data_IF_869837388609
#
_entry.id   IF_869837388609
#
_cell.length_a   1.000
_cell.length_b   1.000
_cell.length_c   1.000
_cell.angle_alpha   90.00
_cell.angle_beta   90.00
_cell.angle_gamma   90.00
#
_symmetry.space_group_name_H-M   'P 1'
#
loop_
_entity.id
_entity.type
_entity.pdbx_description
1 polymer ?
#
# COMPACT_ATOMS: atom_id res chain seq x y z
N UNK A 1 -9.33 -29.06 12.10
CA UNK A 1 -9.70 -29.35 13.43
C UNK A 1 -10.74 -27.59 13.54
N UNK A 2 -12.30 -27.99 13.81
CA UNK A 2 -13.28 -27.11 13.89
C UNK A 2 -13.03 -26.06 14.10
N UNK A 3 -13.01 -24.45 13.54
CA UNK A 3 -13.57 -23.07 14.00
C UNK A 3 -14.93 -23.34 13.67
N UNK A 4 -15.75 -22.85 14.77
CA UNK A 4 -17.21 -22.86 14.73
C UNK A 4 -17.84 -21.35 14.22
N UNK A 5 -18.61 -21.32 13.33
CA UNK A 5 -19.45 -20.23 13.17
C UNK A 5 -20.36 -20.13 13.95
N UNK A 6 -20.37 -18.96 14.90
CA UNK A 6 -21.35 -18.20 15.35
C UNK A 6 -22.56 -17.24 14.70
N UNK A 7 -23.15 -17.65 14.08
CA UNK A 7 -24.69 -16.63 13.19
C UNK A 7 -25.11 -16.39 14.82
N UNK A 8 -25.42 -14.87 14.96
CA UNK A 8 -26.11 -14.15 16.13
C UNK A 8 -27.22 -13.33 15.08
N UNK A 9 -28.70 -14.72 14.95
CA UNK A 9 -30.12 -14.57 14.78
C UNK A 9 -30.90 -13.22 16.07
N UNK A 10 -30.82 -12.08 15.52
CA UNK A 10 -31.89 -11.23 16.11
C UNK A 10 -33.00 -11.61 16.54
N UNK A 11 -33.20 -12.16 17.06
CA UNK A 11 -34.63 -12.33 17.88
C UNK A 11 -35.43 -11.21 17.94
N UNK A 12 -36.41 -11.07 16.87
CA UNK A 12 -37.26 -9.89 17.57
C UNK A 12 -38.91 -10.35 18.68
N UNK A 13 -38.95 -9.89 19.80
CA UNK A 13 -39.66 -10.14 20.50
C UNK A 13 -40.81 -9.01 20.56
N UNK A 14 -42.17 -9.70 20.13
CA UNK A 14 -42.98 -8.54 20.32
C UNK A 14 -43.75 -9.39 21.71
N UNK A 15 -43.72 -8.04 22.50
CA UNK A 15 -44.13 -8.08 24.00
C UNK A 15 -45.72 -7.30 23.53
N UNK A 16 -46.97 -8.23 23.73
CA UNK A 16 -48.03 -7.95 23.75
C UNK A 16 -48.67 -7.79 25.31
N UNK A 17 -48.30 -6.31 25.90
CA UNK A 17 -48.93 -6.11 27.31
C UNK A 17 -50.52 -5.67 27.21
N UNK A 18 -51.13 -7.28 27.80
CA UNK A 18 -52.58 -6.90 28.35
C UNK A 18 -52.79 -6.15 29.33
N UNK A 19 -53.69 -5.22 29.09
CA UNK A 19 -54.33 -4.57 30.06
C UNK A 19 -54.77 -4.76 31.60
N UNK A 20 -54.59 -3.71 32.23
CA UNK A 20 -55.75 -3.59 33.31
C UNK A 20 -56.28 -2.35 33.61
N UNK A 21 -57.52 -2.20 33.64
CA UNK A 21 -58.00 -0.85 33.85
C UNK A 21 -57.65 -0.31 35.37
N UNK A 22 -57.26 0.83 35.73
CA UNK A 22 -58.34 1.67 36.50
C UNK A 22 -57.84 3.33 35.88
N UNK A 23 -59.07 3.53 36.41
CA UNK A 23 -59.44 5.34 35.97
C UNK A 23 -58.63 5.66 37.23
N UNK A 24 -57.44 6.78 36.55
CA UNK A 24 -57.11 7.66 37.71
C UNK A 24 -56.95 9.25 36.43
N UNK A 25 -57.67 10.25 36.63
CA UNK A 25 -58.12 11.13 35.52
C UNK A 25 -56.53 11.85 35.58
N UNK A 26 -55.48 12.00 35.40
CA UNK A 26 -54.76 13.14 35.44
C UNK A 26 -53.91 13.28 33.88
N UNK A 27 -54.32 14.12 32.73
CA UNK A 27 -53.94 14.40 31.76
C UNK A 27 -52.54 15.01 32.11
N UNK A 28 -51.44 14.33 32.64
CA UNK A 28 -50.21 15.34 32.77
C UNK A 28 -49.50 14.74 31.05
N UNK A 29 -50.27 16.45 30.82
CA UNK A 29 -49.59 16.96 29.76
C UNK A 29 -47.76 16.80 29.74
N UNK A 30 -47.25 15.89 28.75
CA UNK A 30 -45.80 15.36 28.75
C UNK A 30 -45.28 16.95 28.45
N UNK A 31 -44.93 17.90 29.13
CA UNK A 31 -44.37 18.84 29.03
C UNK A 31 -42.82 18.95 28.45
N UNK A 32 -42.55 18.83 27.29
CA UNK A 32 -41.68 18.98 26.78
C UNK A 32 -40.67 19.86 27.14
N UNK A 33 -39.48 19.17 28.24
CA UNK A 33 -38.50 19.87 28.85
C UNK A 33 -37.48 20.97 28.05
N UNK A 34 -37.87 21.18 26.94
CA UNK A 34 -36.92 21.89 26.04
C UNK A 34 -35.57 21.88 26.52
N UNK A 35 -35.32 20.40 26.22
CA UNK A 35 -33.62 20.19 26.47
C UNK A 35 -32.96 19.60 25.15
N UNK A 36 -33.97 19.00 24.37
CA UNK A 36 -33.54 18.01 23.10
C UNK A 36 -33.25 19.45 22.18
N UNK A 37 -31.90 18.74 21.42
CA UNK A 37 -31.03 19.39 20.80
C UNK A 37 -30.45 18.83 19.69
N UNK A 38 -31.31 17.56 18.87
CA UNK A 38 -31.20 16.82 17.85
C UNK A 38 -31.77 17.01 16.94
N UNK A 39 -31.35 16.52 15.39
CA UNK A 39 -32.00 16.72 13.78
C UNK A 39 -32.86 15.64 14.03
N UNK A 40 -34.08 15.37 13.89
CA UNK A 40 -35.21 14.12 13.73
C UNK A 40 -35.03 13.84 12.31
N UNK A 41 -34.81 14.53 11.42
CA UNK A 41 -34.57 14.25 9.74
C UNK A 41 -33.73 15.16 9.15
N UNK A 42 -32.90 15.14 7.96
CA UNK A 42 -32.33 15.47 7.27
C UNK A 42 -32.42 15.21 5.83
N UNK A 43 -32.52 15.77 4.89
CA UNK A 43 -32.40 15.62 3.36
C UNK A 43 -31.91 16.67 2.50
N UNK A 44 -31.03 15.99 0.99
CA UNK A 44 -31.22 16.46 -0.04
C UNK A 44 -32.09 16.74 -1.11
N UNK A 45 -32.54 17.32 -1.61
CA UNK A 45 -33.06 17.29 -2.50
C UNK A 45 -32.79 18.13 -3.92
N UNK A 46 -32.42 16.90 -4.91
CA UNK A 46 -31.99 17.77 -6.23
C UNK A 46 -32.64 16.65 -7.78
N UNK A 47 -33.30 17.14 -8.27
CA UNK A 47 -34.46 16.85 -9.42
C UNK A 47 -35.51 16.83 -9.20
N UNK A 48 -35.82 16.98 -7.74
CA UNK A 48 -37.22 16.38 -7.36
C UNK A 48 -36.77 14.86 -6.81
N UNK A 49 -35.81 14.77 -6.48
CA UNK A 49 -35.32 12.97 -6.08
C UNK A 49 -35.08 14.01 -4.55
N UNK A 50 -35.68 13.02 -3.25
CA UNK A 50 -35.09 13.37 -1.66
C UNK A 50 -34.05 12.02 -1.47
N UNK A 51 -32.64 12.87 -1.30
CA UNK A 51 -32.06 11.41 -0.46
C UNK A 51 -31.92 12.00 0.90
N UNK A 52 -32.11 10.79 1.85
CA UNK A 52 -32.42 11.26 3.14
C UNK A 52 -30.92 10.53 3.49
N UNK A 53 -30.82 11.87 5.00
CA UNK A 53 -29.34 11.42 5.48
C UNK A 53 -29.25 10.37 6.75
N UNK A 54 -28.31 9.63 6.86
CA UNK A 54 -28.19 8.62 8.10
C UNK A 54 -27.61 10.16 9.02
N UNK A 55 -28.72 9.93 10.05
CA UNK A 55 -27.65 10.63 11.39
C UNK A 55 -28.00 10.37 12.94
N UNK A 56 -26.16 10.23 12.60
CA UNK A 56 -25.58 9.23 13.96
C UNK A 56 -25.15 10.70 14.97
N UNK A 57 -24.94 10.25 16.01
CA UNK A 57 -24.42 11.21 16.76
C UNK A 57 -24.56 12.51 16.92
N UNK A 58 -22.81 13.23 16.31
CA UNK A 58 -22.77 14.53 16.03
C UNK A 58 -22.68 14.50 14.07
N UNK A 59 -23.02 13.33 13.58
CA UNK A 59 -22.74 13.11 11.85
C UNK A 59 -24.46 13.33 11.16
N UNK A 60 -23.93 14.25 9.99
CA UNK A 60 -25.38 13.97 8.82
C UNK A 60 -24.32 13.37 7.60
N UNK A 61 -24.89 11.98 7.10
CA UNK A 61 -24.60 11.35 5.76
C UNK A 61 -25.50 11.62 5.32
N UNK A 62 -25.03 12.17 4.07
CA UNK A 62 -25.94 11.92 2.78
C UNK A 62 -25.52 11.18 1.70
N UNK A 63 -26.39 10.12 1.52
CA UNK A 63 -25.46 9.27 0.08
C UNK A 63 -26.38 9.42 -0.89
N UNK A 64 -25.29 9.65 -2.13
CA UNK A 64 -25.99 10.09 -3.22
C UNK A 64 -25.18 9.24 -5.31
N UNK A 65 -26.03 9.18 -5.98
CA UNK A 65 -25.75 8.70 -6.87
C UNK A 65 -24.05 9.65 -7.41
N UNK A 66 -23.13 9.09 -8.26
CA UNK A 66 -22.07 9.68 -8.32
C UNK A 66 -22.00 10.94 -9.48
N UNK A 67 -22.94 11.03 -10.16
CA UNK A 67 -22.54 11.70 -11.17
C UNK A 67 -24.16 13.11 -10.75
N UNK A 68 -24.25 13.03 -9.61
CA UNK A 68 -25.50 14.33 -8.90
C UNK A 68 -24.58 15.32 -8.31
N UNK A 69 -24.83 16.32 -9.16
CA UNK A 69 -24.10 17.75 -8.14
C UNK A 69 -25.08 18.06 -7.09
N UNK A 70 -24.17 18.18 -6.62
CA UNK A 70 -25.25 19.35 -4.85
C UNK A 70 -25.47 20.64 -4.99
N UNK A 71 -24.74 21.15 -6.03
CA UNK A 71 -24.65 22.57 -5.69
C UNK A 71 -26.22 22.49 -6.71
N UNK A 72 -27.01 23.67 -5.80
CA UNK A 72 -28.31 24.36 -5.82
C UNK A 72 -29.21 23.06 -5.72
N UNK A 73 -29.13 22.48 -4.83
CA UNK A 73 -29.89 21.34 -3.87
C UNK A 73 -30.38 21.67 -2.88
N UNK A 74 -31.48 21.96 -2.78
CA UNK A 74 -32.52 22.09 -1.44
C UNK A 74 -32.56 21.05 -0.21
N UNK A 75 -32.08 21.69 1.17
CA UNK A 75 -32.70 21.06 2.03
C UNK A 75 -33.57 20.57 2.99
N UNK A 76 -34.32 19.91 2.86
CA UNK A 76 -35.41 19.51 4.26
C UNK A 76 -34.82 19.01 5.73
N UNK A 77 -35.45 19.95 6.70
CA UNK A 77 -35.18 18.77 8.21
C UNK A 77 -36.32 18.82 8.85
N UNK A 78 -35.95 18.14 10.22
CA UNK A 78 -36.97 18.45 11.28
C UNK A 78 -36.63 18.23 12.59
N UNK A 79 -36.68 19.41 13.71
CA UNK A 79 -35.61 19.18 14.68
C UNK A 79 -36.23 18.94 15.43
N UNK A 80 -35.95 18.52 17.36
CA UNK A 80 -36.80 18.45 18.32
C UNK A 80 -37.31 19.59 19.24
N UNK A 81 -38.59 19.25 19.38
CA UNK A 81 -39.35 20.70 19.73
C UNK A 81 -38.61 21.60 20.53
N UNK A 82 -38.82 22.35 20.03
CA UNK A 82 -38.58 24.01 20.49
C UNK A 82 -37.13 24.16 19.96
N UNK A 83 -36.29 23.19 19.29
CA UNK A 83 -34.96 23.68 18.76
C UNK A 83 -34.53 24.49 17.93
N UNK A 84 -33.42 25.42 17.46
CA UNK A 84 -33.06 26.12 16.42
C UNK A 84 -31.75 25.19 15.78
N UNK A 85 -31.83 25.64 14.57
CA UNK A 85 -30.29 25.19 13.85
C UNK A 85 -29.78 26.55 13.34
N UNK A 86 -28.38 26.50 13.45
CA UNK A 86 -27.35 27.66 12.48
C UNK A 86 -26.37 27.32 12.24
N UNK A 87 -25.80 27.10 10.67
CA UNK A 87 -26.99 28.23 9.83
C UNK A 87 -28.04 27.56 9.61
N UNK A 88 -29.24 28.36 9.15
CA UNK A 88 -30.39 27.46 8.12
C UNK A 88 -29.82 26.85 6.92
N UNK A 89 -30.06 25.13 6.98
CA UNK A 89 -29.92 24.23 6.53
C UNK A 89 -30.81 25.03 4.95
N UNK A 90 -32.20 25.42 5.24
CA UNK A 90 -32.78 25.76 3.90
C UNK A 90 -32.41 26.93 3.03
N UNK A 91 -30.96 27.79 3.59
CA UNK A 91 -30.53 28.84 2.96
C UNK A 91 -29.51 28.63 2.19
N UNK A 92 -29.19 27.02 2.87
CA UNK A 92 -27.66 26.65 1.79
C UNK A 92 -28.06 26.29 0.09
N UNK A 93 -27.39 26.28 -0.53
CA UNK A 93 -27.09 26.20 -1.97
C UNK A 93 -26.36 25.13 -2.56
N UNK A 94 -25.16 25.01 -1.64
CA UNK A 94 -23.65 24.31 -2.14
C UNK A 94 -23.99 23.21 -1.46
N UNK A 95 -24.43 21.84 -1.31
CA UNK A 95 -23.86 20.69 -0.59
C UNK A 95 -22.54 19.98 -0.82
N UNK A 96 -21.98 20.20 -2.31
CA UNK A 96 -20.48 19.60 -2.48
C UNK A 96 -19.51 19.72 -1.04
N UNK A 97 -19.81 20.93 -0.06
CA UNK A 97 -18.78 20.66 0.95
C UNK A 97 -19.45 20.72 2.01
N UNK A 98 -18.42 20.40 2.86
CA UNK A 98 -18.33 20.19 4.40
C UNK A 98 -19.27 21.37 4.68
N UNK A 99 -20.42 20.96 5.68
CA UNK A 99 -21.32 22.00 6.80
C UNK A 99 -21.07 21.55 8.31
N UNK A 100 -20.86 22.38 9.13
CA UNK A 100 -20.91 22.40 10.65
C UNK A 100 -22.39 23.12 10.60
N UNK A 101 -23.38 22.60 11.44
CA UNK A 101 -24.82 23.27 12.32
C UNK A 101 -24.74 23.00 13.69
N UNK A 102 -24.77 24.10 14.52
CA UNK A 102 -25.50 24.04 15.88
C UNK A 102 -26.58 24.12 16.14
N UNK A 103 -27.56 22.78 16.83
CA UNK A 103 -28.53 22.80 17.33
C UNK A 103 -28.97 23.38 18.59
N UNK A 104 -29.74 24.25 19.18
CA UNK A 104 -29.90 24.82 20.41
C UNK A 104 -30.84 24.31 20.71
N UNK A 105 -31.29 23.95 22.04
CA UNK A 105 -32.44 23.73 22.49
C UNK A 105 -33.65 24.66 23.02
N UNK A 106 -34.11 24.50 23.37
CA UNK A 106 -34.80 25.75 23.97
C UNK A 106 -34.56 26.33 25.20
N UNK A 107 -33.81 25.41 26.05
CA UNK A 107 -32.85 25.75 27.16
C UNK A 107 -31.16 26.30 27.34
N UNK A 108 -31.01 26.55 26.24
CA UNK A 108 -30.10 27.46 25.83
C UNK A 108 -28.95 26.14 25.59
N UNK A 109 -29.03 24.65 25.43
CA UNK A 109 -27.90 24.13 25.05
C UNK A 109 -27.50 23.59 23.76
N UNK A 110 -26.38 23.68 22.93
CA UNK A 110 -25.76 23.43 21.84
C UNK A 110 -25.32 21.56 21.69
N UNK A 111 -25.63 21.52 20.80
CA UNK A 111 -24.97 20.31 20.10
C UNK A 111 -24.44 20.71 18.78
N UNK A 112 -23.13 20.07 18.56
CA UNK A 112 -22.73 20.37 17.07
C UNK A 112 -22.84 18.66 16.23
N UNK A 113 -23.38 19.27 14.53
CA UNK A 113 -23.44 18.31 13.95
C UNK A 113 -22.63 18.64 12.81
N UNK A 114 -21.77 17.34 11.73
CA UNK A 114 -21.09 17.38 10.73
C UNK A 114 -21.83 17.12 9.51
N UNK A 115 -22.03 18.09 8.83
CA UNK A 115 -22.64 17.20 7.18
C UNK A 115 -21.50 16.93 6.56
N UNK A 116 -21.73 16.22 6.04
CA UNK A 116 -20.64 15.09 4.55
C UNK A 116 -21.40 14.42 3.86
N UNK A 117 -21.20 14.37 2.56
CA UNK A 117 -21.77 13.32 1.43
C UNK A 117 -20.87 12.19 1.21
N UNK A 118 -21.66 11.29 0.93
CA UNK A 118 -20.53 10.17 -0.17
C UNK A 118 -21.55 9.51 -1.44
N UNK A 119 -20.18 9.09 -2.16
CA UNK A 119 -21.35 8.22 -3.33
C UNK A 119 -21.83 6.87 -2.73
N UNK A 120 -23.08 7.37 -3.18
CA UNK A 120 -24.05 5.70 -2.88
C UNK A 120 -22.91 4.66 -3.88
N UNK A 121 -22.75 3.11 -3.46
CA UNK A 121 -22.13 1.98 -3.92
C UNK A 121 -23.15 1.63 -4.56
N UNK A 122 -23.29 1.52 -6.10
CA UNK A 122 -24.19 1.01 -6.98
C UNK A 122 -23.28 0.29 -7.29
N UNK A 123 -23.32 -1.37 -6.95
CA UNK A 123 -22.68 -2.60 -7.29
C UNK A 123 -23.54 -3.55 -8.44
N UNK A 124 -22.69 -3.84 -9.43
CA UNK A 124 -22.45 -4.79 -10.57
C UNK A 124 -22.25 -6.09 -10.00
N UNK A 125 -22.78 -7.06 -9.13
CA UNK A 125 -22.61 -8.84 -8.88
C UNK A 125 -21.83 -9.52 -10.01
N UNK A 126 -20.94 -10.28 -9.75
CA UNK A 126 -20.12 -11.20 -10.55
C UNK A 126 -19.05 -10.59 -11.29
N UNK A 127 -18.69 -11.04 -12.47
CA UNK A 127 -17.96 -10.47 -13.57
C UNK A 127 -17.96 -9.71 -14.44
N UNK A 128 -17.70 -8.33 -14.43
CA UNK A 128 -17.61 -7.50 -15.77
C UNK A 128 -16.74 -7.53 -17.03
N UNK A 129 -17.17 -8.08 -18.14
CA UNK A 129 -16.39 -8.47 -19.20
C UNK A 129 -17.17 -7.38 -20.43
N UNK A 130 -15.71 -6.78 -20.87
CA UNK A 130 -15.90 -5.34 -21.40
C UNK A 130 -14.79 -5.57 -22.62
N UNK A 131 -15.94 -6.45 -24.36
CA UNK A 131 -14.69 -6.48 -24.93
C UNK A 131 -14.73 -5.90 -26.33
N UNK A 132 -15.65 -4.34 -26.17
CA UNK A 132 -15.62 -4.08 -26.91
C UNK A 132 -15.26 -2.20 -26.41
N UNK A 133 -15.22 -1.36 -27.60
CA UNK A 133 -15.61 -0.18 -27.00
C UNK A 133 -16.96 0.27 -26.86
N UNK A 134 -17.65 -0.33 -27.62
CA UNK A 134 -19.53 0.17 -26.96
C UNK A 134 -19.82 -0.27 -25.91
N UNK A 135 -19.36 -1.28 -25.04
CA UNK A 135 -19.50 -2.43 -23.87
C UNK A 135 -18.50 -0.82 -22.83
N UNK A 136 -17.23 -0.83 -23.06
CA UNK A 136 -16.46 0.78 -22.64
C UNK A 136 -17.52 2.02 -22.40
N UNK A 137 -18.24 2.13 -23.70
CA UNK A 137 -18.49 3.12 -23.40
C UNK A 137 -20.24 3.50 -22.40
N UNK A 138 -20.84 2.20 -22.79
CA UNK A 138 -22.18 2.02 -22.45
C UNK A 138 -22.09 1.57 -20.65
N UNK A 139 -21.03 1.82 -20.28
CA UNK A 139 -20.84 1.13 -18.53
C UNK A 139 -20.61 2.26 -17.88
N UNK A 140 -20.18 3.68 -18.65
CA UNK A 140 -20.61 4.56 -17.88
C UNK A 140 -22.16 5.46 -17.10
N UNK A 141 -23.27 4.31 -18.25
CA UNK A 141 -24.62 4.83 -18.32
C UNK A 141 -25.18 4.41 -17.34
N UNK A 142 -24.36 2.91 -16.67
CA UNK A 142 -25.07 2.13 -15.38
C UNK A 142 -24.80 2.73 -14.47
N UNK A 143 -23.70 3.52 -14.40
CA UNK A 143 -23.65 4.15 -12.80
C UNK A 143 -22.87 3.29 -12.02
N UNK A 144 -22.31 1.96 -12.20
CA UNK A 144 -21.93 1.27 -11.53
C UNK A 144 -20.67 1.60 -11.30
N UNK A 145 -20.12 1.93 -9.98
CA UNK A 145 -19.36 2.03 -8.92
C UNK A 145 -18.34 1.00 -8.55
N UNK A 146 -18.94 -0.04 -8.09
CA UNK A 146 -18.18 -1.31 -7.40
C UNK A 146 -18.77 -2.42 -8.20
N UNK A 147 -17.53 -3.01 -8.50
CA UNK A 147 -17.71 -4.57 -9.06
C UNK A 147 -17.66 -5.67 -8.21
N UNK A 148 -18.65 -6.26 -7.49
CA UNK A 148 -18.46 -7.59 -7.34
C UNK A 148 -17.97 -8.56 -7.90
N UNK A 149 -16.64 -8.71 -8.08
CA UNK A 149 -16.12 -9.67 -9.05
C UNK A 149 -15.12 -9.45 -9.86
N UNK A 150 -14.64 -9.51 -11.09
CA UNK A 150 -13.48 -9.62 -11.76
C UNK A 150 -13.98 -8.16 -12.77
N UNK A 151 -12.69 -7.53 -13.15
CA UNK A 151 -13.27 -6.35 -14.16
C UNK A 151 -12.33 -7.22 -15.58
N UNK A 152 -12.98 -7.29 -16.28
CA UNK A 152 -11.95 -8.05 -17.50
C UNK A 152 -12.07 -6.90 -18.87
N UNK A 153 -11.29 -6.51 -18.60
CA UNK A 153 -11.11 -5.58 -20.49
C UNK A 153 -10.35 -6.02 -21.74
N UNK A 154 -11.21 -6.44 -22.93
CA UNK A 154 -10.64 -6.59 -24.07
C UNK A 154 -10.35 -8.55 -23.51
N UNK A 155 -10.15 -8.58 -24.79
CA UNK A 155 -10.01 -9.99 -24.99
C UNK A 155 -8.46 -10.40 -25.93
N UNK A 156 -8.16 -11.89 -25.86
CA UNK A 156 -6.68 -12.30 -26.65
C UNK A 156 -7.02 -11.97 -28.29
N UNK A 157 -8.56 -11.96 -28.53
CA UNK A 157 -8.96 -11.65 -30.05
C UNK A 157 -9.97 -11.30 -30.19
N UNK A 158 -10.39 -9.91 -30.61
CA UNK A 158 -11.40 -9.07 -30.70
C UNK A 158 -11.01 -7.88 -31.01
N UNK A 159 -12.54 -7.14 -30.95
CA UNK A 159 -12.45 -5.67 -31.83
C UNK A 159 -11.33 -4.79 -30.56
N UNK A 160 -10.81 -3.69 -31.05
CA UNK A 160 -9.71 -3.09 -30.27
C UNK A 160 -10.69 -1.69 -29.76
N UNK A 161 -10.42 -1.57 -28.18
CA UNK A 161 -10.52 -0.73 -27.01
C UNK A 161 -9.30 0.21 -27.02
N UNK A 162 -10.16 1.65 -27.23
CA UNK A 162 -9.10 2.48 -27.65
C UNK A 162 -9.07 3.57 -26.13
N UNK A 163 -10.03 3.49 -25.37
CA UNK A 163 -10.36 3.99 -24.27
C UNK A 163 -10.82 3.61 -22.93
N UNK A 164 -10.54 3.79 -22.10
CA UNK A 164 -11.57 3.40 -20.22
C UNK A 164 -12.26 4.42 -20.16
N UNK A 165 -12.83 5.52 -21.16
CA UNK A 165 -13.00 6.90 -20.51
C UNK A 165 -15.17 6.39 -19.33
N UNK A 166 -14.94 5.26 -20.39
CA UNK A 166 -16.99 4.47 -19.39
C UNK A 166 -16.81 4.49 -18.42
N UNK A 167 -15.40 4.25 -17.74
CA UNK A 167 -15.11 3.22 -16.58
C UNK A 167 -14.35 4.91 -15.20
N UNK A 168 -14.75 5.91 -15.66
CA UNK A 168 -14.22 6.93 -15.09
C UNK A 168 -14.95 7.04 -13.32
N UNK A 169 -16.61 6.32 -13.25
CA UNK A 169 -17.18 6.17 -12.00
C UNK A 169 -16.68 4.90 -11.35
N UNK A 170 -15.86 4.34 -11.73
CA UNK A 170 -15.54 2.74 -10.69
C UNK A 170 -14.63 3.33 -10.13
N UNK A 171 -14.98 2.73 -8.66
CA UNK A 171 -14.66 3.04 -7.38
C UNK A 171 -13.87 1.73 -6.73
N UNK A 172 -14.44 0.96 -7.37
CA UNK A 172 -14.04 -0.44 -6.30
C UNK A 172 -14.07 -1.63 -7.53
N UNK A 173 -13.16 -2.37 -7.77
CA UNK A 173 -13.27 -4.18 -7.80
C UNK A 173 -13.26 -4.89 -6.99
N UNK A 174 -13.95 -5.76 -6.60
CA UNK A 174 -13.50 -6.66 -5.40
C UNK A 174 -12.63 -7.98 -5.88
N UNK A 175 -12.47 -8.53 -6.89
CA UNK A 175 -11.44 -9.51 -7.25
C UNK A 175 -10.65 -8.86 -8.11
N UNK A 176 -10.31 -9.48 -9.58
CA UNK A 176 -9.40 -8.68 -9.79
C UNK A 176 -9.74 -8.10 -11.09
N UNK A 177 -8.70 -6.89 -12.00
CA UNK A 177 -8.91 -5.86 -13.27
C UNK A 177 -7.89 -7.04 -14.07
N UNK A 178 -7.95 -6.75 -15.06
CA UNK A 178 -7.68 -7.94 -15.91
C UNK A 178 -7.84 -7.14 -17.18
N UNK A 179 -6.57 -6.81 -18.08
CA UNK A 179 -6.20 -6.02 -19.15
C UNK A 179 -5.58 -6.76 -20.23
N UNK A 180 -6.30 -7.30 -21.37
CA UNK A 180 -6.13 -8.18 -22.41
C UNK A 180 -5.49 -7.35 -23.42
N UNK A 181 -4.96 -8.42 -24.78
CA UNK A 181 -4.67 -7.38 -25.86
C UNK A 181 -5.67 -6.82 -26.52
N UNK A 182 -6.40 -7.28 -27.00
CA UNK A 182 -7.25 -6.19 -27.50
C UNK A 182 -7.47 -4.32 -27.09
N UNK A 183 -6.66 -4.43 -25.87
CA UNK A 183 -6.84 -3.15 -25.23
C UNK A 183 -5.82 -2.12 -25.54
N UNK A 184 -5.98 -1.64 -26.65
CA UNK A 184 -5.22 -0.56 -27.63
C UNK A 184 -4.67 1.01 -26.84
N UNK A 185 -5.71 1.48 -26.00
CA UNK A 185 -4.92 2.63 -25.69
C UNK A 185 -3.52 2.31 -24.97
N UNK A 186 -2.72 3.19 -24.45
CA UNK A 186 -1.68 3.88 -23.98
C UNK A 186 -1.57 4.12 -22.46
N UNK A 187 -2.84 4.09 -21.76
CA UNK A 187 -2.60 4.44 -20.27
C UNK A 187 -3.82 3.97 -19.76
N UNK A 188 -4.69 3.83 -18.21
CA UNK A 188 -5.21 3.72 -17.79
C UNK A 188 -6.38 4.76 -16.80
N UNK A 189 -6.40 6.01 -18.05
CA UNK A 189 -7.05 7.38 -17.25
C UNK A 189 -8.54 7.15 -16.78
N UNK A 190 -9.12 6.64 -17.78
CA UNK A 190 -10.58 6.18 -17.38
C UNK A 190 -10.78 5.36 -16.38
N UNK A 191 -9.48 5.02 -15.59
CA UNK A 191 -10.13 4.24 -14.16
C UNK A 191 -9.29 5.32 -13.16
N UNK A 192 -9.57 6.77 -13.40
CA UNK A 192 -8.99 7.54 -12.34
C UNK A 192 -9.37 7.77 -10.96
N UNK A 193 -10.82 7.24 -10.75
CA UNK A 193 -11.33 7.21 -9.64
C UNK A 193 -11.40 5.60 -8.85
N UNK A 194 -10.43 4.66 -9.46
CA UNK A 194 -10.62 3.35 -8.39
C UNK A 194 -9.66 3.43 -7.45
N UNK A 195 -10.33 3.47 -6.52
CA UNK A 195 -9.68 3.34 -4.95
C UNK A 195 -9.72 2.15 -4.46
N UNK A 196 -10.28 0.56 -4.53
CA UNK A 196 -10.32 -0.33 -4.13
C UNK A 196 -9.80 -1.55 -5.55
N UNK A 197 -9.16 -2.59 -4.90
CA UNK A 197 -8.68 -3.43 -5.54
C UNK A 197 -8.37 -4.92 -5.08
N UNK A 198 -8.84 -5.89 -5.75
CA UNK A 198 -8.81 -7.18 -4.98
C UNK A 198 -7.50 -7.89 -5.35
N UNK A 199 -6.84 -7.62 -6.71
CA UNK A 199 -6.21 -8.20 -7.48
C UNK A 199 -5.97 -7.13 -8.90
N UNK A 200 -4.56 -6.50 -9.13
CA UNK A 200 -4.36 -5.76 -10.16
C UNK A 200 -3.45 -6.67 -10.70
N UNK A 201 -3.68 -7.32 -12.25
CA UNK A 201 -2.79 -8.32 -13.03
C UNK A 201 -2.75 -7.44 -14.46
N UNK A 202 -1.38 -7.35 -14.71
CA UNK A 202 -0.77 -7.41 -16.15
C UNK A 202 0.19 -8.59 -16.38
N UNK A 203 -0.09 -9.61 -16.56
CA UNK A 203 0.86 -11.11 -16.37
C UNK A 203 0.05 -11.82 -15.25
N UNK A 204 1.43 -12.84 -14.74
CA UNK A 204 1.58 -13.45 -13.68
C UNK A 204 3.01 -13.21 -13.33
N UNK A 205 3.37 -13.95 -12.36
CA UNK A 205 4.86 -13.73 -12.10
C UNK A 205 5.21 -14.67 -12.87
N UNK A 206 4.70 -15.85 -13.72
CA UNK A 206 5.73 -16.64 -14.41
C UNK A 206 5.39 -15.98 -16.29
N UNK A 207 4.45 -15.56 -16.36
CA UNK A 207 3.85 -14.88 -17.78
C UNK A 207 3.78 -13.58 -17.98
N UNK A 208 4.43 -13.28 -18.99
CA UNK A 208 4.26 -11.55 -19.48
C UNK A 208 2.71 -11.14 -19.78
N UNK A 209 2.10 -10.15 -20.16
CA UNK A 209 1.07 -9.96 -19.85
C UNK A 209 1.26 -10.01 -22.02
N UNK A 210 -0.77 -10.52 -21.93
CA UNK A 210 -0.46 -10.48 -23.00
C UNK A 210 -0.68 -9.17 -24.14
N UNK A 211 -1.26 -7.90 -23.16
CA UNK A 211 -1.23 -6.30 -23.57
C UNK A 211 0.11 -5.97 -24.28
N UNK A 212 0.10 -5.21 -25.63
CA UNK A 212 1.21 -4.92 -26.00
C UNK A 212 1.36 -3.69 -26.46
N UNK A 213 0.59 -2.81 -25.44
CA UNK A 213 0.10 -1.40 -26.21
C UNK A 213 0.41 -0.63 -25.12
N UNK A 214 0.17 -0.73 -23.88
CA UNK A 214 0.05 -0.18 -22.11
C UNK A 214 1.37 0.50 -22.41
N UNK A 215 1.66 1.55 -21.87
CA UNK A 215 3.03 1.99 -21.73
C UNK A 215 2.82 2.79 -20.04
N UNK A 216 1.59 3.55 -19.82
CA UNK A 216 1.53 4.02 -18.37
C UNK A 216 0.63 3.57 -17.50
N UNK A 217 1.11 3.12 -16.40
CA UNK A 217 -0.30 2.87 -15.41
C UNK A 217 -0.55 4.11 -14.24
N UNK A 218 -1.61 5.02 -14.22
CA UNK A 218 -1.67 6.05 -13.46
C UNK A 218 -2.66 5.64 -12.85
N UNK A 219 -3.49 5.78 -11.86
CA UNK A 219 -4.34 4.87 -10.91
C UNK A 219 -3.88 6.27 -9.32
N UNK A 220 -4.59 7.72 -10.01
CA UNK A 220 -4.44 8.60 -8.96
C UNK A 220 -4.96 8.33 -7.95
N UNK A 221 -6.29 7.77 -7.65
CA UNK A 221 -7.22 7.26 -6.20
C UNK A 221 -7.02 6.01 -5.70
N UNK A 222 -5.65 5.41 -6.35
CA UNK A 222 -5.84 3.95 -5.70
C UNK A 222 -5.43 3.81 -4.00
N UNK A 223 -5.76 3.79 -3.62
CA UNK A 223 -5.71 3.80 -1.99
C UNK A 223 -5.15 2.16 -1.47
N UNK A 224 -5.88 0.95 -1.81
CA UNK A 224 -5.85 0.18 -1.50
C UNK A 224 -5.81 -1.41 -2.72
N UNK A 225 -4.85 -2.09 -2.70
CA UNK A 225 -5.05 -3.58 -3.06
C UNK A 225 -4.93 -4.58 -2.03
N UNK A 226 -6.53 -5.31 -2.08
CA UNK A 226 -6.12 -6.20 -1.09
C UNK A 226 -5.31 -7.52 -0.99
N UNK A 227 -5.43 -7.41 -2.19
CA UNK A 227 -4.35 -8.86 -2.79
C UNK A 227 -3.02 -8.77 -3.81
N UNK A 228 -2.61 -9.00 -4.68
CA UNK A 228 -1.61 -8.88 -5.71
C UNK A 228 -1.65 -7.62 -6.42
N UNK A 229 -0.53 -6.89 -6.69
CA UNK A 229 -0.53 -5.85 -7.87
C UNK A 229 0.63 -6.55 -8.24
N UNK A 230 0.52 -7.10 -9.69
CA UNK A 230 1.49 -7.66 -10.51
C UNK A 230 1.53 -6.93 -12.10
N UNK A 231 2.40 -5.78 -12.19
CA UNK A 231 3.04 -5.82 -13.82
C UNK A 231 4.41 -6.75 -14.28
N UNK A 232 3.72 -7.49 -14.99
CA UNK A 232 5.04 -8.00 -15.70
C UNK A 232 4.67 -8.19 -17.47
N UNK A 233 5.06 -6.54 -17.89
CA UNK A 233 4.54 -6.36 -19.12
C UNK A 233 6.04 -5.36 -19.59
N UNK A 234 7.03 -5.63 -20.96
CA UNK A 234 7.70 -5.15 -21.73
C UNK A 234 7.48 -3.97 -21.53
N UNK A 235 6.49 -3.33 -22.38
CA UNK A 235 5.89 -1.81 -22.49
C UNK A 235 6.03 -1.03 -21.16
N UNK A 236 5.78 -1.20 -19.72
CA UNK A 236 5.24 -0.10 -19.23
C UNK A 236 6.61 0.72 -18.95
N UNK A 237 5.86 2.12 -19.23
CA UNK A 237 7.42 3.14 -19.34
C UNK A 237 7.13 3.62 -18.03
N UNK A 238 6.26 4.01 -17.01
CA UNK A 238 5.89 5.01 -16.53
C UNK A 238 4.51 4.11 -15.52
N UNK A 239 4.55 3.97 -14.12
CA UNK A 239 3.75 3.77 -13.01
C UNK A 239 3.71 5.54 -11.91
N UNK A 240 2.10 5.42 -11.73
CA UNK A 240 2.06 6.42 -10.85
C UNK A 240 0.94 6.31 -10.19
N UNK A 241 1.47 6.07 -8.62
CA UNK A 241 0.36 5.18 -7.42
C UNK A 241 -0.02 6.34 -6.44
N UNK A 242 -0.03 7.51 -6.26
CA UNK A 242 0.08 8.82 -5.44
C UNK A 242 -0.28 8.57 -3.88
N UNK A 243 -1.59 7.50 -4.01
CA UNK A 243 -2.69 7.68 -3.29
C UNK A 243 -2.44 5.96 -2.65
N UNK A 244 -1.37 5.14 -2.81
CA UNK A 244 -1.53 3.60 -2.69
C UNK A 244 -1.03 3.40 -1.36
N UNK A 245 -1.39 2.96 -0.59
CA UNK A 245 -1.11 3.25 0.80
C UNK A 245 -0.72 1.31 1.21
N UNK A 246 -1.40 0.56 0.86
CA UNK A 246 -0.92 -0.99 1.25
C UNK A 246 -1.20 -1.86 0.05
N UNK A 247 -0.85 -2.69 -0.04
CA UNK A 247 -0.83 -4.20 -0.94
C UNK A 247 -0.58 -5.47 -0.01
N UNK A 248 -2.07 -5.93 0.10
CA UNK A 248 -1.84 -7.13 1.43
C UNK A 248 -1.45 -8.02 0.64
N UNK A 249 -1.19 -8.72 -0.24
CA UNK A 249 -0.40 -9.79 -0.70
C UNK A 249 0.56 -9.09 -1.58
N UNK A 250 1.29 -9.32 -2.82
CA UNK A 250 2.73 -9.16 -3.73
C UNK A 250 2.74 -8.03 -4.56
N UNK A 251 3.70 -7.06 -4.38
CA UNK A 251 3.84 -6.13 -5.19
C UNK A 251 4.85 -6.11 -6.03
N UNK A 252 4.97 -6.81 -7.38
CA UNK A 252 5.57 -6.88 -8.12
C UNK A 252 5.46 -6.29 -9.50
N UNK A 253 6.98 -5.69 -9.97
CA UNK A 253 6.94 -5.13 -11.51
C UNK A 253 8.29 -5.48 -11.76
N UNK A 254 8.05 -6.16 -13.06
CA UNK A 254 8.50 -6.63 -14.38
C UNK A 254 8.74 -5.63 -15.14
N UNK A 255 9.16 -4.59 -15.54
CA UNK A 255 8.71 -4.07 -17.34
C UNK A 255 10.79 -3.79 -18.18
N UNK A 256 10.74 -4.50 -19.32
CA UNK A 256 12.04 -3.81 -20.01
C UNK A 256 12.23 -2.28 -19.75
N UNK A 257 11.82 -1.40 -19.67
CA UNK A 257 11.37 0.11 -20.30
C UNK A 257 11.13 0.53 -19.02
N UNK A 258 11.45 0.43 -17.76
CA UNK A 258 10.82 0.97 -16.42
C UNK A 258 11.42 2.56 -16.52
N UNK A 259 11.15 3.64 -16.66
CA UNK A 259 11.79 4.93 -16.60
C UNK A 259 11.23 5.77 -15.81
N UNK A 260 9.98 5.64 -15.15
CA UNK A 260 9.66 6.49 -13.29
C UNK A 260 8.88 5.39 -13.07
N UNK A 261 8.54 5.74 -11.50
CA UNK A 261 8.17 4.66 -10.64
C UNK A 261 7.72 5.76 -9.70
N UNK A 262 6.46 5.64 -9.38
CA UNK A 262 6.07 6.30 -7.85
C UNK A 262 5.03 5.74 -6.76
N UNK A 263 5.35 5.66 -5.96
CA UNK A 263 4.35 4.90 -4.89
C UNK A 263 4.14 5.57 -3.64
N UNK A 264 4.61 6.92 -3.02
CA UNK A 264 4.74 7.50 -2.03
C UNK A 264 4.26 7.67 -1.03
N UNK A 265 2.80 7.13 -1.40
CA UNK A 265 2.46 6.65 0.65
C UNK A 265 2.38 5.31 0.44
N UNK A 266 2.74 4.43 0.08
CA UNK A 266 2.82 3.34 0.13
C UNK A 266 3.45 2.95 1.80
N UNK A 267 2.67 2.07 2.46
CA UNK A 267 3.45 1.95 3.84
C UNK A 267 3.32 0.32 3.95
N UNK A 268 2.53 -0.36 3.61
CA UNK A 268 3.07 -1.65 3.71
C UNK A 268 2.83 -2.69 2.30
N UNK A 269 3.64 -3.62 2.33
CA UNK A 269 3.40 -4.73 1.47
C UNK A 269 3.15 -5.97 2.35
N UNK A 270 1.60 -7.18 2.60
CA UNK A 270 2.11 -8.17 2.96
C UNK A 270 2.62 -9.36 2.56
N UNK A 271 3.21 -9.11 1.44
CA UNK A 271 4.16 -10.35 0.80
C UNK A 271 5.22 -9.78 0.64
N UNK A 272 5.63 -9.97 -0.84
CA UNK A 272 7.31 -9.77 -1.55
C UNK A 272 6.78 -8.08 -2.36
N UNK A 273 7.34 -7.72 -1.98
CA UNK A 273 8.07 -5.88 -2.84
C UNK A 273 9.43 -6.60 -3.14
N UNK A 274 8.97 -6.50 -5.06
CA UNK A 274 10.02 -6.83 -6.10
C UNK A 274 9.96 -5.96 -6.99
N UNK A 275 10.85 -5.12 -7.51
CA UNK A 275 10.99 -4.36 -8.48
C UNK A 275 12.05 -4.89 -9.16
N UNK A 276 11.96 -5.47 -11.02
CA UNK A 276 12.56 -5.82 -11.54
C UNK A 276 12.76 -5.51 -12.74
N UNK A 277 13.96 -4.94 -13.03
CA UNK A 277 14.66 -4.43 -14.36
C UNK A 277 14.71 -6.05 -15.39
N UNK A 278 14.08 -6.40 -16.80
CA UNK A 278 14.38 -7.18 -17.75
C UNK A 278 15.51 -7.00 -17.97
N UNK A 279 15.48 -8.20 -18.21
CA UNK A 279 17.18 -8.40 -19.20
C UNK A 279 17.09 -8.24 -20.65
N UNK A 280 17.49 -8.49 -21.77
CA UNK A 280 16.91 -8.85 -23.38
C UNK A 280 18.46 -10.38 -23.28
N UNK A 281 18.08 -11.07 -24.04
CA UNK A 281 18.79 -11.98 -24.26
C UNK A 281 20.38 -11.71 -24.26
N UNK A 282 20.91 -10.56 -24.34
CA UNK A 282 22.49 -10.29 -23.99
C UNK A 282 22.62 -9.99 -22.63
N UNK A 283 21.75 -9.65 -21.53
CA UNK A 283 21.96 -9.64 -20.36
C UNK A 283 21.76 -8.35 -20.11
N UNK A 284 21.16 -6.98 -21.03
CA UNK A 284 21.58 -5.59 -20.78
C UNK A 284 20.15 -5.48 -20.54
N UNK A 285 19.88 -4.74 -19.32
CA UNK A 285 18.47 -4.04 -19.00
C UNK A 285 18.33 -3.28 -20.02
N UNK A 286 17.16 -2.61 -19.81
CA UNK A 286 16.25 -1.50 -20.46
C UNK A 286 15.97 -0.94 -19.51
N UNK A 287 15.47 -0.86 -18.34
CA UNK A 287 15.01 -0.59 -17.31
C UNK A 287 15.81 0.75 -16.88
N UNK A 288 15.61 2.24 -17.35
CA UNK A 288 16.59 2.92 -16.85
C UNK A 288 15.55 4.01 -15.67
N UNK A 289 15.29 3.68 -15.03
CA UNK A 289 14.56 4.88 -13.40
C UNK A 289 15.97 4.83 -13.21
N UNK A 290 16.02 6.06 -12.49
CA UNK A 290 17.18 6.54 -11.72
C UNK A 290 16.65 6.85 -10.05
N UNK A 291 15.71 6.89 -10.07
CA UNK A 291 15.14 6.75 -8.45
C UNK A 291 13.86 6.13 -7.90
N UNK A 292 13.85 5.77 -7.11
CA UNK A 292 12.88 4.77 -6.41
C UNK A 292 12.38 5.58 -5.24
N UNK A 293 11.02 5.86 -4.49
CA UNK A 293 10.72 6.40 -3.25
C UNK A 293 9.83 6.22 -2.80
N UNK A 294 10.06 5.51 -1.46
CA UNK A 294 8.99 4.91 -0.50
C UNK A 294 8.91 5.31 0.82
N UNK A 295 9.07 6.83 1.26
CA UNK A 295 9.49 7.35 2.25
C UNK A 295 8.69 6.89 3.33
N UNK A 296 7.56 6.60 3.33
CA UNK A 296 6.36 5.94 4.15
C UNK A 296 6.17 4.53 4.32
N UNK A 297 7.32 3.54 3.88
CA UNK A 297 7.32 2.64 4.04
C UNK A 297 8.03 1.33 5.29
N UNK A 298 6.83 1.14 5.83
CA UNK A 298 7.11 0.80 7.30
C UNK A 298 7.73 -0.70 6.93
N UNK A 299 6.71 -1.59 6.35
CA UNK A 299 7.08 -3.32 6.41
C UNK A 299 6.87 -3.84 5.24
N UNK A 300 7.84 -4.92 5.26
CA UNK A 300 7.30 -5.98 4.21
C UNK A 300 7.37 -7.62 4.46
N UNK A 301 6.07 -8.17 4.53
CA UNK A 301 6.54 -9.28 4.89
C UNK A 301 6.27 -10.81 4.04
N UNK A 302 7.54 -10.32 3.32
CA UNK A 302 8.21 -11.21 2.33
C UNK A 302 9.73 -10.75 2.54
N UNK A 303 10.44 -10.69 0.82
CA UNK A 303 11.43 -10.54 0.55
C UNK A 303 10.81 -8.79 -0.32
N UNK A 304 11.80 -8.32 0.22
CA UNK A 304 12.51 -6.69 -0.30
C UNK A 304 13.45 -7.20 -1.49
N UNK A 305 13.32 -6.72 -2.66
CA UNK A 305 13.92 -7.13 -4.10
C UNK A 305 13.90 -6.05 -5.26
N UNK A 306 15.06 -5.28 -5.28
CA UNK A 306 15.31 -4.63 -6.20
C UNK A 306 16.84 -5.01 -7.21
N UNK A 307 16.12 -5.01 -8.49
CA UNK A 307 17.47 -5.57 -9.39
C UNK A 307 17.27 -5.07 -10.52
N UNK A 308 18.69 -5.52 -10.85
CA UNK A 308 18.54 -4.91 -12.62
C UNK A 308 18.31 -3.45 -13.44
N UNK A 309 18.69 -2.31 -12.40
CA UNK A 309 18.06 -1.02 -12.88
C UNK A 309 19.71 -0.42 -12.82
N UNK A 310 20.74 -0.52 -14.07
CA UNK A 310 21.72 0.46 -13.92
C UNK A 310 21.72 1.54 -14.08
N UNK A 311 20.62 2.25 -14.42
CA UNK A 311 20.88 3.46 -13.95
C UNK A 311 20.28 3.96 -12.33
N UNK A 312 20.04 3.41 -11.48
CA UNK A 312 19.35 3.47 -10.74
C UNK A 312 20.36 4.20 -9.45
N UNK A 313 20.34 5.20 -9.25
CA UNK A 313 21.23 6.21 -8.39
C UNK A 313 20.65 6.14 -7.12
N UNK A 314 19.44 6.21 -6.69
CA UNK A 314 18.93 6.34 -5.46
C UNK A 314 17.54 5.20 -5.39
N UNK A 315 17.62 4.89 -3.81
CA UNK A 315 16.39 4.26 -2.92
C UNK A 315 16.35 4.69 -1.64
N UNK A 316 14.78 5.25 -1.50
CA UNK A 316 14.79 5.85 -0.18
C UNK A 316 13.28 4.90 0.27
N UNK A 317 14.28 4.02 1.41
CA UNK A 317 13.30 3.50 2.11
C UNK A 317 13.66 4.32 3.77
N UNK A 318 13.38 5.12 3.77
CA UNK A 318 13.97 5.98 5.55
C UNK A 318 13.45 5.15 6.72
N UNK A 319 12.02 4.86 6.49
CA UNK A 319 10.81 4.87 7.43
C UNK A 319 10.77 3.32 7.11
N UNK A 320 11.45 2.34 6.73
CA UNK A 320 11.36 1.27 6.55
C UNK A 320 11.89 0.67 7.78
N UNK A 321 11.17 -0.17 8.85
CA UNK A 321 11.34 -0.92 10.07
C UNK A 321 11.89 -2.38 9.48
N UNK A 322 10.66 -3.22 9.18
CA UNK A 322 10.84 -4.62 8.65
C UNK A 322 10.98 -4.88 7.81
N UNK A 323 11.51 -6.50 7.22
CA UNK A 323 11.33 -7.18 6.27
C UNK A 323 11.82 -8.43 6.60
N UNK A 324 10.12 -9.35 6.87
CA UNK A 324 10.14 -10.40 7.14
C UNK A 324 11.00 -11.40 6.31
N UNK A 325 11.61 -11.58 5.52
CA UNK A 325 11.85 -12.21 4.34
C UNK A 325 13.29 -10.96 4.34
N UNK A 326 14.22 -11.49 2.66
CA UNK A 326 15.60 -11.21 2.54
C UNK A 326 15.00 -10.05 1.89
N UNK A 327 16.45 -8.81 2.11
CA UNK A 327 16.13 -7.68 1.44
C UNK A 327 17.26 -7.75 0.55
N UNK A 328 17.46 -7.59 -0.67
CA UNK A 328 17.97 -8.26 -2.06
C UNK A 328 18.17 -7.17 -2.57
N UNK A 329 19.60 -6.27 -2.83
CA UNK A 329 20.06 -5.10 -3.95
C UNK A 329 20.86 -5.77 -4.89
N UNK A 330 20.77 -5.89 -6.33
CA UNK A 330 21.66 -6.37 -7.14
C UNK A 330 21.64 -5.45 -8.56
N UNK A 331 22.30 -5.62 -9.14
CA UNK A 331 23.13 -4.97 -10.72
C UNK A 331 22.18 -3.49 -10.67
N UNK A 332 22.50 -2.90 -9.67
CA UNK A 332 21.93 -1.55 -9.54
C UNK A 332 23.39 -0.58 -9.49
N UNK A 333 22.94 0.93 -9.58
CA UNK A 333 23.98 2.07 -10.17
C UNK A 333 24.14 3.01 -8.61
N UNK A 334 23.49 2.32 -7.08
CA UNK A 334 23.40 2.95 -5.76
C UNK A 334 24.51 3.73 -5.33
N UNK A 335 24.42 4.36 -4.91
CA UNK A 335 25.51 5.47 -4.69
C UNK A 335 25.45 4.36 -2.62
N UNK A 336 24.56 4.38 -2.36
CA UNK A 336 24.50 4.31 -0.84
C UNK A 336 23.15 3.53 -0.58
N UNK A 337 22.81 2.75 0.37
CA UNK A 337 21.84 1.97 1.05
C UNK A 337 21.72 2.78 2.95
N UNK A 338 20.50 3.13 2.76
CA UNK A 338 20.41 4.14 4.15
C UNK A 338 18.80 3.23 4.33
N UNK A 339 19.17 2.58 5.43
CA UNK A 339 17.53 1.81 6.23
C UNK A 339 18.30 2.39 8.02
N UNK A 340 17.94 3.77 8.17
CA UNK A 340 18.36 3.94 9.38
C UNK A 340 17.24 3.53 10.70
N UNK A 341 16.00 2.92 10.47
CA UNK A 341 14.73 2.52 10.97
C UNK A 341 14.70 0.93 11.05
N UNK A 342 15.74 0.14 10.56
CA UNK A 342 15.23 -1.49 10.22
C UNK A 342 15.84 -2.02 11.26
N UNK A 343 15.09 -2.82 12.13
CA UNK A 343 15.65 -3.45 12.77
C UNK A 343 15.58 -4.98 12.74
N UNK A 344 15.02 -5.23 11.92
CA UNK A 344 14.77 -6.77 11.37
C UNK A 344 14.77 -7.36 9.98
N UNK A 345 15.43 -8.00 9.07
CA UNK A 345 15.11 -8.95 8.38
C UNK A 345 15.64 -10.33 8.31
N UNK A 346 15.43 -11.18 7.21
CA UNK A 346 15.72 -12.08 7.33
C UNK A 346 17.49 -12.62 6.48
N UNK A 347 17.76 -11.76 5.71
CA UNK A 347 19.05 -12.14 5.23
C UNK A 347 19.38 -10.78 4.43
N UNK A 348 20.55 -10.36 4.25
CA UNK A 348 21.09 -8.55 3.58
C UNK A 348 21.43 -9.56 2.42
N UNK A 349 21.31 -9.56 0.72
CA UNK A 349 22.13 -9.06 0.15
C UNK A 349 22.25 -8.19 -0.74
N UNK A 350 23.95 -8.13 -1.13
CA UNK A 350 23.89 -6.68 -2.01
C UNK A 350 25.19 -7.24 -3.04
N UNK A 351 25.01 -7.44 -4.05
CA UNK A 351 25.33 -7.68 -5.05
C UNK A 351 25.95 -7.12 -6.73
N UNK A 352 27.07 -6.77 -6.67
CA UNK A 352 27.02 -6.09 -8.04
C UNK A 352 26.74 -4.31 -8.37
N UNK A 353 26.64 -4.41 -6.71
CA UNK A 353 26.67 -2.36 -6.47
C UNK A 353 27.57 -1.75 -6.24
N UNK A 354 27.88 -0.67 -6.74
CA UNK A 354 29.19 0.21 -6.59
C UNK A 354 28.67 1.44 -5.62
N UNK A 355 27.73 0.81 -4.48
CA UNK A 355 27.87 1.86 -3.46
C UNK A 355 29.22 2.23 -2.89
N UNK A 356 29.22 3.61 -1.88
CA UNK A 356 29.94 3.67 -1.11
C UNK A 356 29.76 3.40 0.42
N UNK A 357 28.31 3.53 0.82
CA UNK A 357 28.28 2.82 2.23
C UNK A 357 26.63 1.91 2.35
N UNK A 358 26.46 1.85 3.15
CA UNK A 358 25.65 0.39 3.97
C UNK A 358 25.29 0.91 5.12
N UNK A 359 24.02 0.96 5.67
CA UNK A 359 23.90 1.98 7.15
C UNK A 359 22.29 1.13 7.57
N UNK A 360 22.42 0.36 8.46
CA UNK A 360 21.53 0.16 9.09
C UNK A 360 21.77 -0.37 10.78
N UNK A 361 22.14 0.75 11.24
CA UNK A 361 22.64 0.89 12.69
C UNK A 361 21.42 0.43 13.40
N UNK A 362 20.19 0.26 13.16
CA UNK A 362 19.03 0.17 14.38
C UNK A 362 18.77 -1.92 14.12
N UNK A 363 19.69 -2.29 13.27
CA UNK A 363 19.79 -3.75 12.67
C UNK A 363 20.25 -4.60 13.87
N UNK A 364 18.56 -4.96 14.77
CA UNK A 364 19.57 -6.12 16.10
C UNK A 364 19.41 -7.75 15.39
N UNK A 365 18.67 -8.21 14.57
CA UNK A 365 18.53 -9.13 14.36
C UNK A 365 18.67 -9.55 12.72
N UNK A 366 19.54 -10.38 12.26
CA UNK A 366 19.40 -10.76 10.98
C UNK A 366 20.09 -12.45 10.55
N UNK A 367 19.66 -13.03 9.52
CA UNK A 367 20.06 -14.27 9.15
C UNK A 367 21.58 -14.18 8.28
N UNK A 368 21.48 -14.61 7.35
CA UNK A 368 22.91 -14.41 6.00
C UNK A 368 23.30 -13.02 6.00
N UNK A 369 24.27 -12.16 5.70
CA UNK A 369 24.94 -11.03 5.38
C UNK A 369 25.76 -11.48 4.28
N UNK A 370 25.37 -11.03 2.73
CA UNK A 370 26.71 -10.74 1.98
C UNK A 370 26.40 -9.38 0.89
N UNK A 371 27.84 -9.11 1.19
CA UNK A 371 28.42 -7.95 0.27
C UNK A 371 29.60 -8.79 -0.96
N UNK A 372 28.54 -8.57 -2.20
CA UNK A 372 29.93 -8.89 -3.12
C UNK A 372 29.65 -8.34 -4.43
N UNK A 373 31.35 -8.39 -4.82
CA UNK A 373 31.37 -7.33 -5.78
C UNK A 373 30.72 -5.75 -5.91
N UNK A 374 31.14 -5.03 -4.75
CA UNK A 374 30.91 -4.03 -4.06
C UNK A 374 31.82 -3.02 -4.41
N UNK A 375 32.58 -2.81 -5.60
CA UNK A 375 33.54 -2.25 -5.37
C UNK A 375 34.13 -0.93 -5.12
N UNK A 376 33.27 0.41 -4.62
CA UNK A 376 33.25 1.51 -3.81
C UNK A 376 32.77 1.10 -2.53
N UNK A 377 32.73 0.01 -2.06
CA UNK A 377 31.88 0.14 -0.55
C UNK A 377 33.21 -0.05 0.54
N UNK A 378 32.93 1.59 1.29
CA UNK A 378 34.10 1.94 2.17
C UNK A 378 33.97 1.67 3.23
N UNK A 379 32.08 1.79 3.38
CA UNK A 379 31.91 1.86 4.85
C UNK A 379 30.65 0.67 5.03
N UNK A 380 30.40 0.51 6.41
CA UNK A 380 29.32 -0.66 6.50
C UNK A 380 28.90 -0.57 7.75
N UNK A 381 27.67 0.05 8.47
CA UNK A 381 27.52 0.33 9.85
C UNK A 381 25.54 -0.67 9.98
N UNK A 382 26.23 -1.29 10.83
CA UNK A 382 25.11 -2.84 11.47
C UNK A 382 25.60 -2.64 13.00
N UNK A 383 26.03 -1.33 13.61
CA UNK A 383 26.38 -1.47 15.02
C UNK A 383 25.62 -1.79 15.91
N UNK A 384 24.50 -1.79 15.44
CA UNK A 384 23.23 -3.10 16.73
C UNK A 384 23.52 -4.30 16.66
N UNK A 385 23.86 -4.99 15.61
CA UNK A 385 23.87 -6.11 15.29
C UNK A 385 24.49 -6.93 16.13
N UNK A 386 24.35 -8.05 17.06
CA UNK A 386 25.43 -8.60 17.98
C UNK A 386 25.56 -10.29 17.71
N UNK A 387 24.74 -10.72 16.91
CA UNK A 387 24.70 -11.99 16.11
C UNK A 387 24.66 -12.14 14.80
N UNK A 388 24.75 -12.30 13.89
CA UNK A 388 24.34 -13.36 12.74
C UNK A 388 23.84 -14.57 12.61
N UNK A 389 22.84 -14.70 12.20
CA UNK A 389 22.00 -16.34 12.47
C UNK A 389 22.69 -17.42 10.88
N UNK A 390 23.60 -16.36 10.16
CA UNK A 390 23.15 -17.54 8.87
C UNK A 390 25.11 -17.14 8.91
N UNK A 391 25.52 -17.07 7.33
CA UNK A 391 27.00 -16.89 7.15
C UNK A 391 27.18 -15.15 6.87
N UNK A 392 28.26 -14.62 7.21
CA UNK A 392 28.76 -13.62 6.69
C UNK A 392 29.68 -13.21 5.57
N UNK A 393 29.87 -12.86 4.50
CA UNK A 393 30.39 -12.75 3.32
C UNK A 393 30.91 -11.25 2.54
N UNK A 394 31.93 -11.00 2.85
CA UNK A 394 32.86 -10.31 2.64
C UNK A 394 33.32 -10.42 1.22
N UNK A 395 33.02 -9.91 0.08
CA UNK A 395 33.71 -10.41 -1.13
C UNK A 395 33.83 -9.87 -2.30
N UNK A 396 35.39 -9.77 -2.71
CA UNK A 396 35.55 -8.78 -3.74
C UNK A 396 35.17 -6.97 -3.48
N UNK A 397 35.54 -6.20 -1.86
CA UNK A 397 35.11 -5.11 -2.01
C UNK A 397 36.76 -4.41 -1.64
N UNK A 398 36.85 -3.91 -2.98
CA UNK A 398 37.94 -3.01 -3.51
C UNK A 398 38.52 -1.99 -2.52
N UNK A 399 37.75 -1.31 -1.93
CA UNK A 399 38.25 -0.53 -1.32
C UNK A 399 38.07 -0.34 0.68
N UNK A 400 36.84 -2.06 1.01
CA UNK A 400 36.69 -1.79 2.01
C UNK A 400 38.05 -2.23 3.31
N UNK A 401 38.46 -1.16 4.05
CA UNK A 401 39.55 -1.16 4.80
C UNK A 401 39.70 -1.37 6.39
N UNK A 402 38.18 -0.93 6.46
CA UNK A 402 37.88 -1.27 7.91
C UNK A 402 36.81 -2.15 8.10
N UNK A 403 35.98 -2.70 9.23
CA UNK A 403 35.02 -3.40 9.41
C UNK A 403 34.09 -2.41 10.89
N UNK A 404 34.36 -1.40 11.45
CA UNK A 404 34.30 -0.55 12.38
C UNK A 404 32.50 -0.74 12.80
N UNK A 405 32.19 -0.75 12.13
CA UNK A 405 30.31 -0.91 11.78
C UNK A 405 30.07 -2.27 11.99
N UNK A 406 30.82 -3.28 12.45
CA UNK A 406 30.45 -4.80 12.64
C UNK A 406 31.15 -4.57 14.36
N UNK A 407 31.52 -3.74 15.36
CA UNK A 407 32.06 -3.97 16.23
C UNK A 407 31.84 -4.45 17.41
N UNK A 408 30.31 -4.61 17.41
CA UNK A 408 29.45 -5.14 18.53
C UNK A 408 29.09 -6.92 18.39
N UNK A 409 29.40 -7.36 16.75
CA UNK A 409 29.28 -8.72 16.46
C UNK A 409 29.58 -9.66 17.55
N UNK A 410 29.58 -10.67 18.34
CA UNK A 410 29.94 -11.47 18.92
C UNK A 410 29.60 -13.34 18.39
N UNK A 411 28.38 -13.19 17.65
CA UNK A 411 28.88 -14.58 16.65
C UNK A 411 28.57 -14.87 15.61
N UNK A 412 28.69 -15.75 14.90
CA UNK A 412 28.16 -15.56 13.48
C UNK A 412 27.99 -17.02 13.55
N UNK A 413 26.54 -17.77 13.46
CA UNK A 413 26.13 -19.02 13.59
C UNK A 413 26.30 -19.74 12.56
N UNK A 414 26.94 -19.35 11.01
CA UNK A 414 27.13 -19.41 10.27
C UNK A 414 28.94 -19.52 9.78
N UNK A 415 29.57 -19.45 8.22
CA UNK A 415 30.80 -19.05 8.06
C UNK A 415 30.86 -17.64 7.88
N UNK A 416 32.36 -16.86 8.67
CA UNK A 416 33.17 -15.98 8.07
C UNK A 416 33.65 -15.68 6.84
N UNK A 417 33.46 -15.32 5.63
CA UNK A 417 34.40 -15.39 4.81
C UNK A 417 34.41 -13.54 4.33
N UNK A 418 35.82 -14.15 3.97
CA UNK A 418 36.48 -12.09 4.14
C UNK A 418 37.63 -12.78 2.94
N UNK A 419 37.18 -12.38 1.37
CA UNK A 419 37.84 -12.45 -0.01
C UNK A 419 38.43 -11.38 -0.84
N UNK A 420 39.09 -11.02 -1.00
CA UNK A 420 39.94 -10.17 -1.77
C UNK A 420 39.14 -8.85 -1.11
N UNK A 421 39.14 -8.74 -0.25
CA UNK A 421 39.13 -7.31 0.55
C UNK A 421 40.12 -6.63 1.48
N UNK A 422 41.14 -5.34 1.06
CA UNK A 422 42.11 -4.54 1.60
C UNK A 422 41.90 -4.50 3.13
N UNK A 423 41.32 -5.41 3.97
CA UNK A 423 41.27 -5.09 5.41
C UNK A 423 43.01 -5.38 6.10
N UNK A 424 43.17 -4.12 7.05
CA UNK A 424 44.41 -3.96 7.49
C UNK A 424 44.20 -4.62 8.80
N UNK A 425 43.00 -5.07 9.57
CA UNK A 425 42.80 -6.03 10.81
C UNK A 425 42.16 -6.23 11.06
N UNK A 426 41.92 -7.24 12.02
CA UNK A 426 40.51 -7.68 12.52
C UNK A 426 40.36 -7.01 14.19
N UNK A 427 40.50 -5.96 14.49
CA UNK A 427 40.46 -5.54 15.49
C UNK A 427 38.76 -5.06 15.74
N UNK A 428 38.19 -4.78 14.68
CA UNK A 428 36.68 -4.38 15.22
C UNK A 428 36.07 -5.39 15.26
N UNK A 429 36.41 -6.92 14.91
CA UNK A 429 35.79 -8.00 15.42
C UNK A 429 36.53 -9.03 16.52
N UNK A 430 37.42 -8.32 17.44
CA UNK A 430 37.45 -8.89 18.71
C UNK A 430 36.75 -8.90 19.81
N UNK A 431 35.39 -8.90 19.54
CA UNK A 431 34.30 -9.29 20.57
C UNK A 431 33.76 -10.57 19.55
N UNK A 432 34.30 -11.32 18.55
CA UNK A 432 33.82 -12.18 18.18
C UNK A 432 34.15 -13.77 19.08
N UNK A 433 33.17 -14.31 19.37
CA UNK A 433 33.47 -15.78 20.71
C UNK A 433 32.98 -16.82 19.64
N UNK A 434 32.54 -16.65 18.70
CA UNK A 434 31.82 -18.17 18.03
C UNK A 434 31.64 -18.08 16.32
N UNK A 435 32.49 -19.15 15.67
CA UNK A 435 31.97 -18.64 14.39
C UNK A 435 31.80 -20.55 13.97
N UNK A 436 31.01 -20.82 12.91
CA UNK A 436 31.38 -22.30 12.41
C UNK A 436 32.47 -22.40 11.73
N UNK A 437 32.93 -21.63 10.84
CA UNK A 437 34.17 -22.06 9.71
C UNK A 437 34.83 -20.16 9.65
N UNK A 438 35.70 -20.09 9.07
CA UNK A 438 36.38 -18.82 8.72
C UNK A 438 37.28 -19.14 7.78
N UNK A 439 36.86 -18.11 6.56
CA UNK A 439 38.06 -18.38 5.46
C UNK A 439 37.96 -16.59 5.23
N UNK A 440 39.46 -16.46 5.31
CA UNK A 440 39.96 -14.93 4.75
C UNK A 440 41.30 -15.43 4.19
N UNK A 441 40.97 -14.40 2.91
CA UNK A 441 41.94 -14.81 1.89
C UNK A 441 42.43 -12.94 1.35
N UNK A 442 43.13 -13.25 0.44
CA UNK A 442 43.79 -11.91 -0.10
C UNK A 442 43.30 -10.68 0.06
N UNK A 443 43.94 -10.06 1.69
CA UNK A 443 43.78 -9.42 2.02
C UNK A 443 44.72 -8.78 2.30
N UNK A 444 44.73 -7.58 3.18
CA UNK A 444 45.94 -6.70 3.60
C UNK A 444 45.94 -7.07 5.14
N UNK A 445 45.75 -7.90 6.08
CA UNK A 445 45.66 -8.09 7.35
C UNK A 445 47.17 -8.71 7.52
N UNK A 446 47.68 -8.47 8.60
CA UNK A 446 49.26 -9.00 9.03
C UNK A 446 49.03 -9.65 9.79
N UNK A 447 47.87 -9.73 11.36
CA UNK A 447 47.63 -10.37 12.35
C UNK A 447 46.36 -10.63 12.37
N UNK A 448 45.77 -11.67 12.86
CA UNK A 448 44.42 -12.78 12.61
C UNK A 448 44.86 -12.98 14.53
N UNK A 449 44.10 -12.01 15.23
CA UNK A 449 43.72 -12.31 16.56
C UNK A 449 42.72 -12.62 16.66
N UNK A 450 42.28 -14.11 16.77
CA UNK A 450 41.48 -14.94 16.98
C UNK A 450 41.29 -15.82 18.38
N UNK A 451 42.05 -15.51 18.91
CA UNK A 451 42.36 -16.07 20.71
C UNK A 451 41.41 -16.32 21.10
N UNK A 452 39.74 -15.61 21.29
CA UNK A 452 38.60 -15.64 21.79
C UNK A 452 37.52 -16.21 21.69
N UNK A 453 37.93 -16.61 19.77
CA UNK A 453 37.20 -17.13 18.95
C UNK A 453 36.73 -18.94 19.12
N UNK A 454 35.72 -19.29 19.20
CA UNK A 454 35.51 -21.01 19.30
C UNK A 454 34.65 -21.13 17.51
N UNK A 455 35.26 -22.49 17.26
CA UNK A 455 34.87 -23.13 15.75
C UNK A 455 34.19 -23.89 16.05
N UNK A 456 32.25 -24.07 15.94
CA UNK A 456 31.55 -24.25 16.30
C UNK A 456 31.01 -26.02 15.04
N UNK A 457 31.88 -25.94 14.41
CA UNK A 457 32.15 -26.79 13.14
C UNK A 457 32.86 -28.20 13.11
N UNK A 458 32.72 -28.75 14.00
CA UNK A 458 33.78 -29.96 14.04
C UNK A 458 32.90 -30.92 15.07
#
# INVERSE_FOLDING_TARGET
MNYIFRIVALSLALITCWGCDKDDDSSQEFVSTGKDNYIVSFAITVDGISYNASITDDRILVKVPYDISLKGAAASYTLSENATINPDPSALTDWNEEWQFIVTSGNKRNKVYHYSYEYAEISESGSVVLETQADVDNFKSRRINCIAGNLVVGADKGEDINNLDGLCNLEKVTNSVIIKKSYKGNDLSGMSSLREVGNFKLGTLDQLSTNETLETISLPALETVTGDFIIRQATIANIDLPALKEVGETFHIASEGLLAFAANELTSVGSNLALIGTTDESGTSNSHSEVFVFPDLLSVGGNMTIRNFPDLASVDCSALQAVEGNVIFRDLALSGILLPKMTACRDVEVCNVPLYTFQAPELLQCGAVTFDNCANLGEVDMSAVTVIDGDLTLNNLEVLNNVEGLSSLTEVHGNLTISDVPLKDMAPLANLTSVTGMTVTNTNIETLDIRGCTFAGK
#
